data_IF_095193732023
#
_entry.id   IF_095193732023
#
_cell.length_a   1.000
_cell.length_b   1.000
_cell.length_c   1.000
_cell.angle_alpha   90.00
_cell.angle_beta   90.00
_cell.angle_gamma   90.00
#
_symmetry.space_group_name_H-M   'P 1'
#
loop_
_entity.id
_entity.type
_entity.pdbx_description
1 polymer ?
#
# COMPACT_ATOMS: atom_id res chain seq x y z
N UNK A 1 -17.26 -18.40 -3.82
CA UNK A 1 -17.76 -17.37 -4.22
C UNK A 1 -16.56 -16.54 -4.31
N UNK A 2 -15.96 -15.68 -5.09
CA UNK A 2 -14.15 -14.95 -4.78
C UNK A 2 -14.26 -13.95 -4.12
N UNK A 3 -13.93 -13.33 -3.14
CA UNK A 3 -13.88 -12.02 -2.44
C UNK A 3 -13.11 -11.08 -3.26
N UNK A 4 -12.41 -11.65 -3.98
CA UNK A 4 -11.90 -10.74 -5.15
C UNK A 4 -13.16 -10.26 -6.06
N UNK A 5 -13.74 -11.02 -6.40
CA UNK A 5 -14.94 -10.86 -7.58
C UNK A 5 -15.79 -9.64 -6.65
N UNK A 6 -16.46 -10.39 -5.07
CA UNK A 6 -16.75 -9.01 -4.73
C UNK A 6 -16.06 -8.17 -4.54
N UNK A 7 -14.79 -7.55 -4.13
CA UNK A 7 -13.85 -6.34 -3.73
C UNK A 7 -14.47 -5.26 -5.14
N UNK A 8 -14.08 -6.02 -6.31
CA UNK A 8 -14.25 -5.44 -7.50
C UNK A 8 -15.80 -5.12 -7.80
N UNK A 9 -16.79 -5.90 -7.54
CA UNK A 9 -18.01 -5.51 -7.52
C UNK A 9 -19.01 -3.96 -6.71
N UNK A 10 -18.11 -4.03 -5.47
CA UNK A 10 -17.99 -3.03 -4.23
C UNK A 10 -18.89 -3.47 -3.59
N UNK A 11 -19.29 -4.75 -3.47
CA UNK A 11 -19.98 -5.61 -2.22
C UNK A 11 -19.56 -5.73 -0.94
N UNK A 12 -18.60 -5.47 -1.22
CA UNK A 12 -17.72 -5.04 0.19
C UNK A 12 -18.05 -4.15 0.64
N UNK A 13 -18.43 -3.92 2.45
CA UNK A 13 -18.32 -3.19 2.88
C UNK A 13 -17.08 -2.14 3.56
N UNK A 14 -17.11 -1.03 3.22
CA UNK A 14 -15.69 -0.41 3.69
C UNK A 14 -15.12 -0.97 4.76
N UNK A 15 -16.00 -1.27 5.77
CA UNK A 15 -14.83 -2.00 6.28
C UNK A 15 -14.11 -3.03 6.21
N UNK A 16 -14.22 -4.28 5.35
CA UNK A 16 -13.55 -5.11 4.64
C UNK A 16 -12.94 -4.36 4.18
N UNK A 17 -13.10 -3.91 2.90
CA UNK A 17 -12.49 -2.83 1.60
C UNK A 17 -11.10 -2.30 2.31
N UNK A 18 -11.45 -1.07 3.03
CA UNK A 18 -10.14 -0.59 3.84
C UNK A 18 -9.56 -0.99 4.59
N UNK A 19 -10.27 -1.73 5.71
CA UNK A 19 -9.38 -1.96 7.14
C UNK A 19 -8.56 -3.47 6.63
N UNK A 20 -9.16 -4.68 5.95
CA UNK A 20 -9.09 -5.73 5.71
C UNK A 20 -7.78 -5.47 4.58
N UNK A 21 -8.46 -4.85 3.50
CA UNK A 21 -7.08 -5.14 2.34
C UNK A 21 -6.43 -3.66 2.49
N UNK A 22 -6.62 -2.73 2.45
CA UNK A 22 -5.73 -1.07 2.69
C UNK A 22 -4.78 -1.22 3.68
N UNK A 23 -5.14 -1.06 5.11
CA UNK A 23 -4.59 -1.36 6.37
C UNK A 23 -4.06 -2.59 6.75
N UNK A 24 -4.57 -3.61 6.81
CA UNK A 24 -3.76 -4.61 7.34
C UNK A 24 -2.28 -5.57 6.04
N UNK A 25 -2.65 -5.25 4.47
CA UNK A 25 -1.77 -5.74 3.83
C UNK A 25 -0.67 -4.33 3.91
N UNK A 26 -1.05 -3.23 4.34
CA UNK A 26 0.22 -2.05 4.13
C UNK A 26 0.84 -2.42 5.24
N UNK A 27 0.68 -2.94 6.62
CA UNK A 27 1.19 -3.08 7.69
C UNK A 27 1.90 -4.27 7.24
N UNK A 28 1.55 -5.53 6.71
CA UNK A 28 2.32 -6.54 6.35
C UNK A 28 3.01 -6.15 5.14
N UNK A 29 3.29 -5.36 4.27
CA UNK A 29 4.21 -4.91 3.18
C UNK A 29 5.37 -4.23 3.97
N UNK A 30 4.96 -3.10 5.08
CA UNK A 30 5.85 -3.04 5.95
C UNK A 30 6.81 -3.14 6.71
N UNK A 31 6.18 -4.60 7.62
CA UNK A 31 7.03 -5.36 8.21
C UNK A 31 7.86 -5.87 7.66
N UNK A 32 7.73 -6.27 5.96
CA UNK A 32 8.31 -7.05 5.47
C UNK A 32 9.76 -6.59 4.90
N UNK A 33 9.27 -5.03 4.74
CA UNK A 33 10.16 -4.01 4.37
C UNK A 33 11.45 -3.41 5.12
N UNK A 34 10.69 -3.60 6.55
CA UNK A 34 11.54 -3.32 7.84
C UNK A 34 12.20 -4.86 7.63
N UNK A 35 11.74 -6.21 7.57
CA UNK A 35 12.91 -6.80 8.32
C UNK A 35 13.73 -7.28 6.49
N UNK A 36 12.94 -6.98 5.30
CA UNK A 36 14.47 -7.01 4.43
C UNK A 36 15.70 -5.68 4.56
N UNK A 37 15.23 -4.30 4.85
CA UNK A 37 16.14 -3.47 5.43
C UNK A 37 17.50 -4.33 6.50
N UNK A 38 16.52 -4.24 7.57
CA UNK A 38 17.21 -5.15 8.30
C UNK A 38 18.49 -6.29 7.78
N UNK A 39 17.92 -6.98 7.31
CA UNK A 39 18.72 -8.15 6.30
C UNK A 39 20.12 -8.30 5.78
N UNK A 40 19.54 -7.19 4.61
CA UNK A 40 19.96 -6.17 3.73
C UNK A 40 21.39 -5.20 4.33
N UNK A 41 21.23 -4.41 5.51
CA UNK A 41 22.48 -4.11 6.03
C UNK A 41 23.18 -5.03 6.93
N UNK A 42 23.07 -6.09 7.75
CA UNK A 42 23.34 -7.27 7.77
C UNK A 42 24.35 -7.94 7.30
N UNK A 43 23.86 -8.03 6.06
CA UNK A 43 24.47 -8.74 4.91
C UNK A 43 25.23 -8.12 3.54
N UNK A 44 26.40 -8.10 3.41
CA UNK A 44 26.49 -7.19 2.12
C UNK A 44 26.03 -7.88 0.96
N UNK A 45 24.64 -7.32 0.41
CA UNK A 45 24.22 -7.51 -0.73
C UNK A 45 24.30 -6.86 -1.55
N UNK A 46 24.62 -7.09 -2.70
CA UNK A 46 25.00 -6.01 -4.30
C UNK A 46 23.77 -5.63 -4.12
N UNK A 47 24.12 -4.04 -4.24
CA UNK A 47 23.24 -2.81 -4.26
C UNK A 47 22.07 -2.98 -5.54
N UNK A 48 22.47 -3.36 -6.74
CA UNK A 48 21.91 -3.74 -7.77
C UNK A 48 20.63 -5.16 -7.14
N UNK A 49 20.50 -6.08 -6.76
CA UNK A 49 19.89 -6.89 -5.95
C UNK A 49 18.77 -6.29 -4.78
N UNK A 50 19.27 -5.00 -4.35
CA UNK A 50 18.68 -4.21 -3.23
C UNK A 50 17.79 -3.42 -4.06
N UNK A 51 18.29 -2.75 -5.05
CA UNK A 51 17.32 -1.90 -5.68
C UNK A 51 16.00 -3.06 -6.66
N UNK A 52 16.57 -4.07 -6.92
CA UNK A 52 15.77 -4.53 -7.90
C UNK A 52 14.41 -5.51 -7.05
N UNK A 53 14.71 -5.63 -5.38
CA UNK A 53 14.05 -6.00 -4.47
C UNK A 53 12.68 -4.66 -4.11
N UNK A 54 13.16 -3.70 -3.78
CA UNK A 54 12.96 -2.56 -3.89
C UNK A 54 11.86 -2.07 -4.91
N UNK A 55 12.13 -1.82 -5.85
CA UNK A 55 11.06 -2.32 -7.62
C UNK A 55 10.49 -3.00 -7.25
N UNK A 56 10.47 -4.13 -6.59
CA UNK A 56 9.23 -5.12 -6.79
C UNK A 56 8.01 -4.84 -5.71
N UNK A 57 8.59 -4.57 -4.56
CA UNK A 57 7.90 -4.61 -3.31
C UNK A 57 6.81 -2.93 -3.96
N UNK A 58 7.57 -1.81 -4.73
CA UNK A 58 6.66 -0.72 -4.98
C UNK A 58 5.70 -1.46 -5.71
N UNK A 59 5.60 -2.30 -6.59
CA UNK A 59 4.99 -2.73 -8.17
C UNK A 59 3.67 -3.13 -7.13
N UNK A 60 3.72 -3.80 -5.95
CA UNK A 60 2.53 -4.23 -5.55
C UNK A 60 1.96 -3.51 -4.82
N UNK A 61 2.55 -2.74 -3.92
CA UNK A 61 2.22 -1.79 -3.33
C UNK A 61 1.52 -0.81 -4.22
N UNK A 62 1.61 -0.12 -5.13
CA UNK A 62 1.03 0.51 -6.52
C UNK A 62 -0.20 -0.47 -7.21
N UNK A 63 -0.13 -1.63 -6.80
CA UNK A 63 -1.36 -2.66 -7.50
C UNK A 63 -2.19 -2.19 -5.91
N UNK A 64 -1.67 -2.74 -5.40
CA UNK A 64 -2.76 -2.90 -3.71
C UNK A 64 -3.76 -1.35 -3.71
N UNK A 65 -2.74 -0.15 -4.24
CA UNK A 65 -3.24 1.41 -3.58
C UNK A 65 -4.14 1.38 -5.19
N UNK A 66 -4.18 1.37 -6.44
CA UNK A 66 -5.24 1.28 -7.37
C UNK A 66 -6.82 0.17 -6.89
N UNK A 67 -6.49 -0.80 -6.42
CA UNK A 67 -7.56 -2.06 -5.61
C UNK A 67 -7.92 -0.96 -4.83
N UNK A 68 -7.42 -0.56 -3.61
CA UNK A 68 -8.23 0.12 -2.66
C UNK A 68 -8.80 1.29 -3.00
N UNK A 69 -8.35 2.29 -3.73
CA UNK A 69 -8.93 3.23 -4.69
C UNK A 69 -10.41 2.53 -5.24
N UNK A 70 -10.26 1.80 -6.28
CA UNK A 70 -11.16 1.40 -7.07
C UNK A 70 -12.38 0.63 -5.81
N UNK A 71 -11.77 0.01 -4.79
CA UNK A 71 -13.02 0.02 -4.09
C UNK A 71 -13.83 0.94 -3.71
N UNK A 72 -12.83 1.91 -3.17
CA UNK A 72 -13.41 3.12 -2.57
C UNK A 72 -14.46 3.97 -3.56
N UNK A 73 -13.67 3.84 -4.48
CA UNK A 73 -14.64 4.70 -5.88
C UNK A 73 -15.73 3.81 -6.14
N UNK A 74 -15.96 3.10 -5.98
CA UNK A 74 -16.92 2.05 -6.11
C UNK A 74 -18.08 1.79 -5.09
N UNK A 75 -17.50 1.89 -3.77
CA UNK A 75 -18.52 2.13 -2.83
C UNK A 75 -19.08 3.51 -2.94
N UNK A 76 -18.21 4.66 -3.05
CA UNK A 76 -18.79 6.16 -2.91
C UNK A 76 -20.07 6.24 -4.19
N UNK A 77 -19.70 5.42 -4.82
CA UNK A 77 -20.86 5.36 -6.59
C UNK A 77 -22.32 4.62 -5.94
N UNK A 78 -21.98 3.77 -5.45
CA UNK A 78 -23.23 3.02 -5.11
C UNK A 78 -23.73 2.87 -3.62
N UNK A 79 -23.28 3.46 -2.66
CA UNK A 79 -23.93 3.72 -1.07
C UNK A 79 -23.96 4.96 -0.84
N UNK A 80 -23.51 6.15 -1.42
CA UNK A 80 -24.06 7.64 -1.43
C UNK A 80 -22.53 7.85 -0.26
N UNK A 81 -22.67 9.59 -0.22
CA UNK A 81 -20.92 9.61 0.89
C UNK A 81 -21.56 10.28 2.10
N UNK A 82 -20.77 8.64 2.54
CA UNK A 82 -20.74 9.04 4.41
C UNK A 82 -19.65 9.68 4.65
N UNK A 83 -19.89 10.03 5.88
CA UNK A 83 -18.64 10.31 6.79
C UNK A 83 -17.28 9.49 7.05
N UNK A 84 -17.68 8.32 7.15
CA UNK A 84 -16.77 7.65 7.50
C UNK A 84 -15.64 6.83 5.85
N UNK A 85 -16.61 7.32 4.86
CA UNK A 85 -16.10 7.22 3.39
C UNK A 85 -14.95 8.31 3.19
N UNK A 86 -15.13 9.37 3.66
CA UNK A 86 -14.43 10.39 3.41
C UNK A 86 -13.26 10.25 4.68
N UNK A 87 -13.49 10.30 5.82
CA UNK A 87 -12.42 10.10 6.69
C UNK A 87 -11.29 8.58 5.79
N UNK A 88 -11.69 7.69 5.88
CA UNK A 88 -10.58 6.52 4.99
C UNK A 88 -10.04 6.95 3.84
N UNK A 89 -11.16 7.97 2.69
CA UNK A 89 -10.16 8.29 1.77
C UNK A 89 -8.93 9.57 2.46
N UNK A 90 -9.10 10.72 3.28
CA UNK A 90 -8.25 11.26 3.94
C UNK A 90 -7.19 10.81 4.56
N UNK A 91 -7.47 9.51 5.46
CA UNK A 91 -6.94 8.81 6.15
C UNK A 91 -5.74 7.75 4.55
N UNK A 92 -6.10 7.06 4.09
CA UNK A 92 -5.43 7.13 2.81
C UNK A 92 -4.38 7.86 1.98
N UNK A 93 -4.91 9.01 1.65
CA UNK A 93 -4.18 9.70 1.07
C UNK A 93 -3.10 10.47 1.92
N UNK A 94 -3.25 10.58 3.01
CA UNK A 94 -2.15 10.74 4.39
C UNK A 94 -0.96 10.03 4.46
N UNK A 95 -1.37 8.72 4.20
CA UNK A 95 -0.75 7.23 4.42
C UNK A 95 0.23 7.11 2.86
N UNK A 96 -0.59 7.20 1.84
CA UNK A 96 -0.06 7.60 0.35
C UNK A 96 1.55 8.60 0.25
N UNK A 97 1.32 9.74 0.86
CA UNK A 97 1.63 10.60 0.97
C UNK A 97 3.02 10.48 2.04
N UNK A 98 2.60 10.01 2.59
CA UNK A 98 3.87 9.67 3.79
C UNK A 98 4.74 8.37 3.44
N UNK A 99 4.18 7.38 2.51
CA UNK A 99 4.96 6.72 1.91
C UNK A 99 5.97 7.29 1.01
N UNK A 100 5.60 7.91 0.26
CA UNK A 100 5.90 8.24 -1.02
C UNK A 100 7.36 9.48 -0.41
N UNK A 101 6.92 10.10 0.50
CA UNK A 101 7.97 10.74 1.33
C UNK A 101 9.03 10.10 1.97
N UNK A 102 9.17 8.83 2.75
CA UNK A 102 10.12 8.20 3.08
C UNK A 102 10.68 7.57 1.92
N UNK A 103 9.97 7.00 1.18
CA UNK A 103 10.66 6.44 0.45
C UNK A 103 11.57 7.32 -1.10
N UNK A 104 11.14 8.62 -0.70
CA UNK A 104 12.33 9.56 -1.57
C UNK A 104 13.31 9.66 -0.81
N UNK A 105 13.39 9.71 0.79
CA UNK A 105 14.18 9.91 1.67
C UNK A 105 15.70 8.73 0.95
N UNK A 106 15.45 7.30 1.10
CA UNK A 106 15.83 5.87 1.02
C UNK A 106 16.67 5.91 -0.39
N UNK A 107 15.98 6.02 -1.59
CA UNK A 107 16.13 6.43 -2.88
C UNK A 107 16.88 6.95 -2.72
N UNK A 108 17.20 8.63 -2.24
CA UNK A 108 18.09 9.40 -2.52
C UNK A 108 19.44 9.72 -1.18
N UNK A 109 19.41 8.85 0.03
CA UNK A 109 20.37 8.14 0.66
C UNK A 109 21.16 7.24 -0.67
N UNK A 110 20.22 5.87 -1.12
CA UNK A 110 21.00 5.07 -1.97
C UNK A 110 21.60 5.49 -3.03
N UNK A 111 21.43 6.29 -3.73
CA UNK A 111 22.28 6.93 -4.69
C UNK A 111 23.35 8.00 -4.14
N UNK A 112 23.54 8.49 -3.27
CA UNK A 112 24.57 9.41 -2.74
C UNK A 112 25.85 8.89 -1.82
N UNK A 113 25.49 7.23 -1.49
CA UNK A 113 26.24 5.96 -1.24
C UNK A 113 27.03 5.68 -2.51
#
# INVERSE_FOLDING_TARGET
MNIFKRLVKGDLGLAVTFWVFGVLFSVILAAIFFAMTFTFNAYHVPTSFRISVILFIYSINFLNSILVLAGLFNLLKNGGVTYWRVIALVVWLCATAYSVYDDSCDILHLVTQ
#
